data_IF_951638406401
#
_entry.id   IF_951638406401
#
_cell.length_a   1.000
_cell.length_b   1.000
_cell.length_c   1.000
_cell.angle_alpha   90.00
_cell.angle_beta   90.00
_cell.angle_gamma   90.00
#
_symmetry.space_group_name_H-M   'P 1'
#
loop_
_entity.id
_entity.type
_entity.pdbx_description
1 polymer ?
#
# COMPACT_ATOMS: atom_id res chain seq x y z
N UNK A 1 21.94 11.62 1.48
CA UNK A 1 20.80 10.53 0.84
C UNK A 1 20.41 10.37 2.35
N UNK A 2 19.29 10.20 2.72
CA UNK A 2 18.72 9.24 3.77
C UNK A 2 19.05 7.82 3.77
N UNK A 3 19.58 6.77 3.96
CA UNK A 3 20.15 5.41 3.38
C UNK A 3 19.15 4.74 3.11
N UNK A 4 19.50 4.26 1.66
CA UNK A 4 18.44 3.47 0.96
C UNK A 4 18.01 2.25 1.92
N UNK A 5 17.23 2.01 2.07
CA UNK A 5 16.82 0.61 2.68
C UNK A 5 16.97 -0.66 1.62
N UNK A 6 17.83 -1.73 1.74
CA UNK A 6 17.96 -2.79 1.41
C UNK A 6 16.74 -3.71 1.43
N UNK A 7 16.25 -4.58 0.08
CA UNK A 7 14.77 -5.34 -0.19
C UNK A 7 14.55 -6.00 1.68
N UNK A 8 15.40 -6.67 2.30
CA UNK A 8 15.49 -7.13 3.54
C UNK A 8 14.48 -6.48 4.29
N UNK A 9 15.33 -5.13 4.15
CA UNK A 9 14.64 -4.26 5.48
C UNK A 9 13.52 -3.34 5.44
N UNK A 10 12.88 -3.38 3.79
CA UNK A 10 11.77 -3.07 3.57
C UNK A 10 10.93 -4.51 4.06
N UNK A 11 11.09 -5.30 3.51
CA UNK A 11 9.95 -6.40 3.85
C UNK A 11 9.89 -6.36 5.14
N UNK A 12 11.23 -6.69 6.07
CA UNK A 12 11.26 -6.26 7.72
C UNK A 12 10.02 -5.57 8.34
N UNK A 13 10.28 -4.02 7.53
CA UNK A 13 9.89 -3.05 8.18
C UNK A 13 8.06 -2.98 7.25
N UNK A 14 7.48 -3.64 6.73
CA UNK A 14 6.11 -3.81 6.20
C UNK A 14 5.86 -5.00 7.18
N UNK A 15 6.22 -5.66 7.69
CA UNK A 15 6.14 -6.54 8.85
C UNK A 15 5.80 -6.38 9.88
N UNK A 16 6.77 -5.65 10.34
CA UNK A 16 6.77 -5.10 11.48
C UNK A 16 5.69 -4.24 11.95
N UNK A 17 4.64 -3.68 10.68
CA UNK A 17 3.31 -2.61 11.08
C UNK A 17 3.24 -1.46 11.97
N UNK A 18 3.98 -0.32 11.47
CA UNK A 18 4.35 0.47 12.44
C UNK A 18 3.12 1.36 12.27
N UNK A 19 2.69 0.99 11.57
CA UNK A 19 1.58 1.74 11.31
C UNK A 19 0.26 1.42 10.13
N UNK A 20 -0.68 2.28 10.45
CA UNK A 20 -1.34 2.55 8.60
C UNK A 20 -0.66 2.84 7.78
N UNK A 21 -1.12 1.95 6.34
CA UNK A 21 -0.28 2.61 4.99
C UNK A 21 -1.11 3.42 4.68
N UNK A 22 -0.60 4.48 4.06
CA UNK A 22 -0.82 5.45 3.23
C UNK A 22 -1.30 4.66 1.46
N UNK A 23 -2.07 4.63 1.45
CA UNK A 23 -2.92 4.03 -0.19
C UNK A 23 -3.19 5.27 -1.34
N UNK A 24 -2.58 5.60 -2.41
CA UNK A 24 -2.75 6.63 -3.10
C UNK A 24 -3.33 6.20 -4.61
N UNK A 25 -4.13 6.34 -5.14
CA UNK A 25 -5.21 6.07 -6.16
C UNK A 25 -5.26 6.93 -7.05
N UNK A 26 -5.40 7.00 -7.90
CA UNK A 26 -5.83 8.14 -9.10
C UNK A 26 -7.12 8.65 -8.96
N UNK A 27 -7.56 9.75 -8.92
CA UNK A 27 -8.97 10.16 -8.94
C UNK A 27 -9.49 10.41 -10.46
N UNK A 28 -10.96 10.13 -11.01
CA UNK A 28 -11.07 10.11 -12.61
C UNK A 28 -10.47 11.83 -12.88
N UNK A 29 -10.69 12.67 -12.28
CA UNK A 29 -10.03 14.28 -12.54
C UNK A 29 -8.53 14.24 -12.57
N UNK A 30 -7.80 13.08 -12.36
CA UNK A 30 -6.60 12.87 -12.34
C UNK A 30 -5.59 13.36 -11.20
N UNK A 31 -6.46 13.87 -10.26
CA UNK A 31 -6.19 14.05 -9.19
C UNK A 31 -5.15 12.57 -7.66
N UNK A 32 -4.35 13.01 -7.26
CA UNK A 32 -4.03 11.59 -6.33
C UNK A 32 -5.22 11.43 -5.22
N UNK A 33 -5.74 10.59 -4.83
CA UNK A 33 -6.52 10.16 -3.83
C UNK A 33 -6.09 9.19 -3.03
N UNK A 34 -5.68 9.89 -1.28
CA UNK A 34 -4.33 9.32 -0.36
C UNK A 34 -5.17 9.04 0.45
N UNK A 35 -5.60 7.60 1.00
CA UNK A 35 -6.64 7.39 2.19
C UNK A 35 -4.93 6.50 3.32
N UNK A 36 -5.61 6.38 4.88
CA UNK A 36 -5.07 5.32 5.64
C UNK A 36 -5.45 4.31 5.34
N UNK A 37 -5.00 3.24 5.45
CA UNK A 37 -5.51 1.77 5.50
C UNK A 37 -4.48 0.70 5.81
N UNK A 38 -5.22 -0.41 6.26
CA UNK A 38 -4.51 -1.75 6.68
C UNK A 38 -4.15 -2.69 5.43
N UNK A 39 -2.93 -3.07 6.00
CA UNK A 39 -2.25 -3.90 4.79
C UNK A 39 -1.61 -5.04 5.39
N UNK A 40 -0.88 -6.14 4.62
CA UNK A 40 -0.22 -7.06 4.78
C UNK A 40 0.79 -7.69 3.86
N UNK A 41 1.59 -8.30 4.08
CA UNK A 41 2.58 -8.53 2.57
C UNK A 41 2.44 -10.21 2.71
N UNK A 42 2.49 -10.72 1.38
CA UNK A 42 2.84 -11.93 1.16
C UNK A 42 3.81 -12.00 0.10
N UNK A 43 4.94 -12.67 0.71
CA UNK A 43 6.09 -12.89 -0.57
C UNK A 43 6.60 -11.43 -1.04
N UNK A 44 6.61 -11.22 -2.41
CA UNK A 44 6.58 -9.77 -2.79
C UNK A 44 5.77 -8.61 -3.09
N UNK A 45 4.14 -9.46 -2.79
CA UNK A 45 3.09 -8.29 -2.58
C UNK A 45 2.70 -7.58 -1.59
N UNK A 46 2.22 -6.17 -1.87
CA UNK A 46 1.12 -5.97 -0.26
C UNK A 46 -0.12 -6.20 -0.46
N UNK A 47 -0.94 -6.80 0.14
CA UNK A 47 -2.39 -6.81 0.33
C UNK A 47 -3.06 -5.45 1.00
N UNK A 48 -3.85 -5.05 0.60
CA UNK A 48 -5.21 -3.61 1.18
C UNK A 48 -6.12 -4.24 1.35
N UNK A 49 -6.74 -4.43 2.68
CA UNK A 49 -7.78 -4.87 3.10
C UNK A 49 -8.69 -3.81 2.98
N UNK A 50 -9.45 -3.77 2.15
CA UNK A 50 -10.81 -2.13 1.67
C UNK A 50 -12.19 -2.89 1.59
N UNK A 51 -12.85 -2.30 1.45
CA UNK A 51 -14.82 -2.42 1.37
C UNK A 51 -14.72 -2.36 0.04
N UNK A 52 -15.34 -3.05 -0.88
CA UNK A 52 -16.00 -2.90 -1.99
C UNK A 52 -16.65 -1.97 -2.86
N UNK A 53 -16.32 -1.42 -4.05
CA UNK A 53 -17.45 -0.35 -4.48
C UNK A 53 -16.50 0.82 -3.78
N UNK A 54 -15.37 1.06 -2.78
CA UNK A 54 -15.23 2.59 -2.06
C UNK A 54 -14.37 2.98 -3.63
N UNK A 55 -14.39 4.46 -3.60
CA UNK A 55 -13.72 5.55 -3.98
C UNK A 55 -11.92 5.07 -4.53
N UNK A 56 -11.60 4.30 -3.80
CA UNK A 56 -10.54 4.13 -4.10
C UNK A 56 -10.03 2.92 -5.20
N UNK A 57 -10.96 1.71 -4.72
CA UNK A 57 -11.35 0.41 -4.93
C UNK A 57 -11.73 1.14 -6.90
N UNK A 58 -12.44 1.52 -6.96
CA UNK A 58 -13.42 2.19 -8.06
C UNK A 58 -11.73 2.83 -8.86
N UNK A 59 -11.04 3.54 -8.66
CA UNK A 59 -9.71 4.43 -8.88
C UNK A 59 -8.71 3.18 -9.32
N UNK A 60 -8.25 2.35 -7.98
CA UNK A 60 -7.61 1.25 -9.04
C UNK A 60 -7.93 0.38 -10.07
N UNK A 61 -9.66 0.21 -10.37
CA UNK A 61 -10.18 -0.32 -11.38
C UNK A 61 -9.90 0.50 -12.70
N UNK A 62 -9.65 1.61 -12.69
CA UNK A 62 -10.10 2.50 -13.86
C UNK A 62 -8.45 2.58 -14.28
N UNK A 63 -7.44 2.53 -13.05
CA UNK A 63 -6.11 3.40 -13.22
C UNK A 63 -5.53 2.61 -12.07
N UNK A 64 -4.25 1.31 -12.52
CA UNK A 64 -3.65 0.68 -11.89
C UNK A 64 -2.36 1.15 -10.93
N UNK A 65 -2.32 2.13 -11.61
CA UNK A 65 -1.09 3.03 -11.33
C UNK A 65 -1.25 3.52 -9.68
N UNK A 66 -0.26 2.76 -8.81
CA UNK A 66 -0.69 3.34 -7.47
C UNK A 66 0.76 3.16 -6.78
N UNK A 67 0.63 4.00 -5.58
CA UNK A 67 1.60 4.33 -4.38
C UNK A 67 1.13 3.81 -3.10
N UNK A 68 2.41 3.62 -2.48
CA UNK A 68 2.29 3.27 -0.63
C UNK A 68 3.21 4.01 -0.02
N UNK A 69 2.64 4.87 0.37
CA UNK A 69 3.69 5.33 1.61
C UNK A 69 3.33 4.57 3.06
N UNK A 70 4.61 4.03 3.77
CA UNK A 70 4.51 4.00 5.33
C UNK A 70 5.86 4.72 6.14
N UNK A 71 5.07 5.15 6.89
CA UNK A 71 6.42 5.99 7.81
C UNK A 71 6.35 4.89 9.45
N UNK A 72 7.47 5.74 9.96
CA UNK A 72 7.43 5.70 11.50
C UNK A 72 8.53 6.91 11.74
N UNK A 73 8.45 6.82 13.10
CA UNK A 73 9.43 7.72 13.97
C UNK A 73 8.35 9.42 13.98
N UNK A 74 8.99 9.67 15.64
CA UNK A 74 8.18 11.17 15.44
C UNK A 74 9.19 12.55 15.94
N UNK A 75 10.43 12.08 15.32
CA UNK A 75 11.22 13.25 15.14
C UNK A 75 12.05 12.96 13.92
N UNK A 76 12.65 14.33 13.61
CA UNK A 76 13.62 14.22 12.18
C UNK A 76 14.70 13.36 12.60
N UNK A 77 15.09 12.84 13.56
CA UNK A 77 16.34 11.86 14.04
C UNK A 77 15.79 10.41 13.89
N UNK A 78 14.65 10.19 13.90
CA UNK A 78 14.15 8.51 13.86
C UNK A 78 13.00 8.33 12.73
N UNK A 79 12.76 9.56 11.89
CA UNK A 79 11.87 9.66 10.90
C UNK A 79 12.34 8.32 9.93
N UNK A 80 11.52 7.06 9.12
CA UNK A 80 11.96 6.08 8.48
C UNK A 80 10.61 5.77 8.11
N UNK A 81 10.55 5.74 6.29
CA UNK A 81 9.73 5.28 5.56
C UNK A 81 10.28 4.97 4.34
N UNK A 82 9.04 4.03 3.67
CA UNK A 82 9.20 3.51 2.46
C UNK A 82 7.71 4.19 1.56
N UNK A 83 8.69 4.28 0.14
CA UNK A 83 7.62 4.58 -0.94
C UNK A 83 7.79 3.51 -1.74
N UNK A 84 6.63 2.75 -1.77
CA UNK A 84 6.43 1.45 -2.91
C UNK A 84 5.18 1.79 -4.31
N UNK A 85 5.76 2.03 -5.36
CA UNK A 85 5.03 2.04 -6.45
C UNK A 85 4.48 0.61 -7.68
N UNK A 86 3.50 0.60 -7.85
CA UNK A 86 3.23 -0.42 -8.41
C UNK A 86 1.87 -0.67 -8.98
N UNK A 87 1.42 -1.78 -10.07
CA UNK A 87 0.04 -1.61 -10.48
C UNK A 87 -1.15 -2.59 -10.16
N UNK A 88 -1.81 -2.08 -8.93
CA UNK A 88 -3.00 -2.96 -8.01
C UNK A 88 -3.97 -3.71 -9.53
N UNK A 89 -3.76 -5.16 -8.50
CA UNK A 89 -5.06 -5.77 -8.88
C UNK A 89 -6.43 -5.76 -7.81
N UNK A 90 -7.80 -5.48 -8.40
CA UNK A 90 -8.54 -5.39 -7.57
C UNK A 90 -9.42 -6.42 -7.39
N UNK A 91 -8.92 -7.43 -6.52
CA UNK A 91 -10.07 -8.94 -5.80
C UNK A 91 -10.92 -8.68 -5.18
N UNK A 92 -11.94 -9.35 -5.84
CA UNK A 92 -13.52 -9.35 -5.23
C UNK A 92 -13.92 -10.65 -5.53
N UNK A 93 -13.78 -11.92 -5.72
CA UNK A 93 -14.62 -13.04 -6.04
C UNK A 93 -13.85 -13.72 -4.27
N UNK A 94 -15.13 -14.42 -4.05
CA UNK A 94 -15.22 -15.32 -3.80
C UNK A 94 -13.85 -16.47 -3.46
N UNK A 95 -13.77 -16.67 -4.66
CA UNK A 95 -12.40 -18.01 -5.52
C UNK A 95 -11.43 -17.29 -5.63
N UNK A 96 -10.87 -16.22 -5.73
CA UNK A 96 -9.70 -15.20 -5.88
C UNK A 96 -8.90 -15.12 -4.48
N UNK A 97 -10.42 -14.72 -3.08
CA UNK A 97 -9.70 -14.47 -2.21
C UNK A 97 -9.74 -15.78 -1.45
N UNK A 98 -10.00 -16.87 -1.42
CA UNK A 98 -9.73 -18.16 -1.30
C UNK A 98 -8.07 -18.75 -1.66
N UNK A 99 -8.12 -18.41 -2.78
CA UNK A 99 -6.45 -18.33 -3.07
C UNK A 99 -5.37 -17.28 -2.18
N UNK A 100 -5.39 -16.66 -1.33
CA UNK A 100 -4.62 -15.60 -0.39
C UNK A 100 -5.08 -16.06 0.56
N UNK A 101 -5.05 -17.40 1.12
CA UNK A 101 -5.07 -18.03 2.44
C UNK A 101 -4.29 -19.25 2.21
#
# INVERSE_FOLDING_TARGET
MPAQLTPDEVNEFLDSRPGWITFTSVGRDGYPHSVPIGYFRVDDDVYIGCRDHTQKVLNAQRNPKVSLSLESGSTMQDIKGILIQGDATVINTPDEMLELT
#
